data_IF_650103973276
#
_entry.id   IF_650103973276
#
_cell.length_a   1.000
_cell.length_b   1.000
_cell.length_c   1.000
_cell.angle_alpha   90.00
_cell.angle_beta   90.00
_cell.angle_gamma   90.00
#
_symmetry.space_group_name_H-M   'P 1'
#
loop_
_entity.id
_entity.type
_entity.pdbx_description
1 polymer ?
#
# COMPACT_ATOMS: atom_id res chain seq x y z
N UNK A 1 -5.07 -29.71 -8.85
CA UNK A 1 -5.39 -28.46 -8.55
C UNK A 1 -6.01 -28.83 -7.13
N UNK A 2 -5.79 -28.08 -6.05
CA UNK A 2 -6.62 -28.54 -4.56
C UNK A 2 -7.04 -27.12 -4.54
N UNK A 3 -8.14 -27.07 -4.04
CA UNK A 3 -8.79 -25.74 -4.24
C UNK A 3 -8.50 -25.85 -2.11
N UNK A 4 -8.12 -25.00 -2.37
CA UNK A 4 -7.82 -24.46 -0.92
C UNK A 4 -9.58 -24.20 -0.10
N UNK A 5 -10.08 -25.27 0.55
CA UNK A 5 -11.47 -24.74 1.06
C UNK A 5 -11.31 -24.45 2.24
N UNK A 6 -10.34 -23.57 2.64
CA UNK A 6 -10.26 -22.88 4.06
C UNK A 6 -10.33 -21.54 3.81
N UNK A 7 -11.98 -20.75 4.03
CA UNK A 7 -11.98 -19.71 4.29
C UNK A 7 -10.16 -18.58 5.26
N UNK A 8 -10.25 -18.05 3.99
CA UNK A 8 -8.95 -16.76 4.91
C UNK A 8 -9.58 -16.12 5.99
N UNK A 9 -9.16 -16.47 7.03
CA UNK A 9 -10.07 -15.40 8.16
C UNK A 9 -9.33 -14.41 8.55
N UNK A 10 -9.42 -13.13 9.08
CA UNK A 10 -8.92 -11.84 9.33
C UNK A 10 -9.33 -11.74 10.70
N UNK A 11 -7.92 -11.54 11.22
CA UNK A 11 -7.93 -10.69 12.92
C UNK A 11 -7.84 -9.74 13.30
N UNK A 12 -8.30 -8.61 13.79
CA UNK A 12 -8.02 -7.22 14.07
C UNK A 12 -7.51 -7.23 15.81
N UNK A 13 -6.51 -6.74 15.76
CA UNK A 13 -6.04 -6.35 16.88
C UNK A 13 -6.59 -5.09 16.97
N UNK A 14 -7.84 -4.66 17.88
CA UNK A 14 -8.02 -3.23 17.96
C UNK A 14 -7.25 -2.55 18.57
N UNK A 15 -5.75 -2.68 19.04
CA UNK A 15 -4.82 -2.00 19.54
C UNK A 15 -4.29 -0.88 18.42
N UNK A 16 -4.71 -0.95 17.32
CA UNK A 16 -4.31 0.31 16.49
C UNK A 16 -5.25 1.38 16.32
N UNK A 17 -6.49 1.48 17.38
CA UNK A 17 -7.51 1.99 17.46
C UNK A 17 -6.73 3.32 18.47
N UNK A 18 -6.02 3.66 19.21
CA UNK A 18 -5.44 4.72 20.06
C UNK A 18 -4.63 5.23 19.04
N UNK A 19 -4.38 5.07 17.73
CA UNK A 19 -3.56 5.22 16.65
C UNK A 19 -5.15 6.49 15.71
N UNK A 20 -5.63 6.21 15.69
CA UNK A 20 -6.95 7.15 15.54
C UNK A 20 -7.77 6.12 14.44
N UNK A 21 -6.92 5.08 14.19
CA UNK A 21 -7.39 4.27 12.89
C UNK A 21 -9.00 3.50 13.58
N UNK A 22 -10.05 3.78 12.95
CA UNK A 22 -11.47 3.48 13.58
C UNK A 22 -11.76 2.10 12.26
N UNK A 23 -11.64 2.07 11.17
CA UNK A 23 -11.95 1.19 10.15
C UNK A 23 -10.62 0.52 9.26
N UNK A 24 -10.47 -0.19 8.91
CA UNK A 24 -9.59 -1.33 7.88
C UNK A 24 -10.53 -1.86 6.82
N UNK A 25 -10.54 -1.22 5.93
CA UNK A 25 -11.02 -1.64 4.43
C UNK A 25 -9.99 -2.82 4.02
N UNK A 26 -10.80 -4.19 3.39
CA UNK A 26 -10.03 -5.20 2.55
C UNK A 26 -11.13 -5.60 1.67
N UNK A 27 -10.92 -5.34 0.11
CA UNK A 27 -11.60 -6.68 -0.81
C UNK A 27 -10.68 -7.61 -1.16
N UNK A 28 -11.37 -8.82 -1.67
CA UNK A 28 -10.57 -10.14 -1.64
C UNK A 28 -11.14 -10.05 -3.57
N UNK A 29 -10.54 -10.12 -4.16
CA UNK A 29 -10.90 -10.17 -5.62
C UNK A 29 -10.64 -11.72 -5.86
N UNK A 30 -11.06 -12.30 -6.84
CA UNK A 30 -11.11 -13.41 -7.86
C UNK A 30 -11.11 -13.68 -9.02
N UNK A 31 -10.14 -14.33 -10.04
CA UNK A 31 -9.93 -14.34 -10.93
C UNK A 31 -9.24 -12.94 -11.99
N UNK A 32 -8.75 -12.68 -11.22
CA UNK A 32 -7.45 -11.02 -11.70
C UNK A 32 -6.82 -11.82 -12.97
N UNK A 33 -6.96 -11.28 -14.05
CA UNK A 33 -5.51 -11.63 -14.98
C UNK A 33 -4.87 -10.28 -15.17
N UNK A 34 -3.72 -10.84 -14.58
CA UNK A 34 -2.36 -9.74 -14.57
C UNK A 34 -1.71 -9.78 -16.15
N UNK A 35 -2.41 -10.21 -17.04
CA UNK A 35 -1.63 -10.34 -18.32
C UNK A 35 -2.28 -9.50 -19.06
N UNK A 36 -3.51 -9.09 -18.78
CA UNK A 36 -4.97 -8.31 -19.81
C UNK A 36 -4.19 -6.83 -20.09
N UNK A 37 -4.54 -6.36 -21.58
CA UNK A 37 -4.40 -5.37 -21.87
C UNK A 37 -5.23 -4.37 -21.15
N UNK A 38 -4.65 -3.16 -20.64
CA UNK A 38 -5.45 -2.29 -20.20
C UNK A 38 -5.97 -1.61 -21.20
N UNK A 39 -7.73 -0.68 -20.94
CA UNK A 39 -8.33 -0.29 -22.23
C UNK A 39 -7.43 1.38 -21.96
N UNK A 40 -7.74 1.83 -23.19
CA UNK A 40 -7.09 3.15 -23.56
C UNK A 40 -7.48 4.19 -22.88
N UNK A 41 -8.38 3.91 -22.32
CA UNK A 41 -9.29 5.35 -21.60
C UNK A 41 -8.42 5.14 -19.75
N UNK A 42 -7.91 4.18 -19.88
CA UNK A 42 -6.96 3.66 -18.69
C UNK A 42 -6.01 4.71 -18.65
N UNK A 43 -4.92 3.78 -20.13
CA UNK A 43 -3.96 4.64 -20.19
C UNK A 43 -3.48 5.92 -20.27
N UNK A 44 -4.67 6.92 -21.06
CA UNK A 44 -4.82 7.88 -21.45
C UNK A 44 -4.67 9.00 -19.97
N UNK A 45 -5.18 8.35 -18.82
CA UNK A 45 -6.16 8.54 -17.58
C UNK A 45 -4.98 8.69 -16.92
N UNK A 46 -4.31 7.59 -16.50
CA UNK A 46 -2.98 7.47 -16.11
C UNK A 46 -1.65 8.43 -16.36
N UNK A 47 -1.48 8.50 -17.66
CA UNK A 47 -0.94 9.44 -18.21
C UNK A 47 -0.95 10.78 -17.40
N UNK A 48 -2.22 10.91 -17.81
CA UNK A 48 -2.61 12.29 -17.20
C UNK A 48 -2.29 12.90 -16.04
N UNK A 49 -2.50 11.70 -14.91
CA UNK A 49 -2.17 11.55 -13.77
C UNK A 49 -0.63 11.99 -13.62
N UNK A 50 0.48 11.32 -14.06
CA UNK A 50 1.62 11.18 -14.23
C UNK A 50 2.11 12.45 -14.89
N UNK A 51 1.92 12.83 -15.58
CA UNK A 51 1.99 14.37 -16.05
C UNK A 51 1.75 15.54 -14.88
N UNK A 52 0.44 15.82 -14.57
CA UNK A 52 0.18 16.19 -13.20
C UNK A 52 1.30 15.94 -11.95
N UNK A 53 1.42 14.71 -11.45
CA UNK A 53 2.30 14.92 -10.80
C UNK A 53 3.71 15.25 -10.89
N UNK A 54 4.27 15.15 -11.91
CA UNK A 54 6.07 15.42 -12.56
C UNK A 54 5.68 17.05 -12.87
N UNK A 55 4.66 17.57 -13.04
CA UNK A 55 4.48 19.23 -13.24
C UNK A 55 4.50 19.69 -11.95
N UNK A 56 3.41 19.31 -10.81
CA UNK A 56 3.52 19.91 -9.99
C UNK A 56 4.81 20.07 -8.75
N UNK A 57 5.33 21.65 -8.14
CA UNK A 57 6.23 21.99 -7.69
C UNK A 57 5.65 21.23 -6.31
N UNK A 58 7.38 20.97 -5.64
CA UNK A 58 7.22 20.78 -3.88
C UNK A 58 6.61 21.61 -2.82
N UNK A 59 6.28 22.80 -3.56
CA UNK A 59 5.24 23.54 -2.43
C UNK A 59 3.36 22.97 -2.38
N UNK A 60 3.11 22.91 -3.97
CA UNK A 60 2.07 21.87 -4.04
C UNK A 60 1.87 20.22 -3.01
N UNK A 61 2.94 19.78 -3.13
CA UNK A 61 2.85 18.92 -2.58
C UNK A 61 2.10 18.47 -1.03
N UNK A 62 2.72 20.06 -0.03
CA UNK A 62 2.32 19.87 1.03
C UNK A 62 0.64 20.17 0.78
N UNK A 63 -0.25 19.32 2.24
CA UNK A 63 -1.11 19.76 2.93
C UNK A 63 -2.57 18.90 2.18
N UNK A 64 -2.15 17.57 2.08
CA UNK A 64 -3.92 16.85 1.51
C UNK A 64 -3.72 16.39 3.40
N UNK A 65 -5.10 16.24 3.53
CA UNK A 65 -5.89 15.84 4.64
C UNK A 65 -4.99 14.45 4.92
N UNK A 66 -4.85 13.58 3.51
CA UNK A 66 -4.48 12.85 3.88
C UNK A 66 -3.61 12.29 4.14
N UNK A 67 -2.49 13.22 3.50
CA UNK A 67 -1.03 13.11 3.56
C UNK A 67 -0.60 13.26 4.94
N UNK A 68 -1.68 14.51 5.87
CA UNK A 68 -1.03 14.65 6.81
C UNK A 68 -1.53 13.79 8.41
N UNK A 69 -2.45 13.10 7.66
CA UNK A 69 -3.15 11.79 8.68
C UNK A 69 -2.32 10.72 8.41
N UNK A 70 -1.15 10.30 7.34
CA UNK A 70 -0.30 9.62 6.77
C UNK A 70 1.04 10.00 8.12
N UNK A 71 1.58 11.13 7.92
CA UNK A 71 2.61 11.23 8.90
C UNK A 71 2.54 11.52 10.26
N UNK A 72 0.64 11.94 10.56
CA UNK A 72 0.64 11.78 12.14
C UNK A 72 0.90 10.57 13.00
N UNK A 73 0.14 9.24 11.88
CA UNK A 73 0.57 7.98 12.14
C UNK A 73 1.70 7.55 11.89
N UNK A 74 2.58 8.03 11.79
CA UNK A 74 3.76 7.38 11.16
C UNK A 74 4.38 7.36 12.27
N UNK A 75 4.33 9.15 12.69
CA UNK A 75 4.91 9.73 13.99
C UNK A 75 4.16 9.35 15.36
N UNK A 76 3.22 8.40 15.72
CA UNK A 76 2.75 8.24 16.82
C UNK A 76 3.40 6.82 17.26
N UNK A 77 3.49 6.45 16.11
CA UNK A 77 4.51 4.82 16.18
C UNK A 77 5.61 5.06 16.44
N UNK A 78 6.54 6.23 16.42
CA UNK A 78 7.96 6.95 16.76
C UNK A 78 8.39 6.50 15.64
N UNK A 79 8.53 6.77 14.72
CA UNK A 79 9.07 6.73 13.32
C UNK A 79 9.34 8.23 12.29
N UNK A 80 10.15 8.20 11.39
CA UNK A 80 10.79 9.35 10.80
C UNK A 80 10.27 8.83 9.35
N UNK A 81 9.21 9.74 9.32
CA UNK A 81 8.53 10.04 7.75
C UNK A 81 9.76 10.11 6.53
N UNK A 82 10.66 10.82 6.66
CA UNK A 82 11.53 10.88 5.50
C UNK A 82 12.19 9.51 5.51
N UNK A 83 12.04 8.50 6.27
CA UNK A 83 12.80 7.23 6.24
C UNK A 83 11.73 6.36 5.51
N UNK A 84 10.38 6.54 6.14
CA UNK A 84 9.40 5.68 5.78
C UNK A 84 8.35 6.13 5.93
N UNK A 85 7.97 6.84 3.95
CA UNK A 85 7.25 7.57 3.78
C UNK A 85 6.16 6.41 3.32
N UNK A 86 4.72 6.90 3.43
CA UNK A 86 3.51 6.54 2.83
C UNK A 86 3.96 5.92 1.06
N UNK A 87 3.13 4.66 1.11
CA UNK A 87 3.86 4.46 -0.34
C UNK A 87 3.13 5.33 -1.73
N UNK A 88 1.67 5.43 -1.20
CA UNK A 88 1.51 6.90 -1.97
C UNK A 88 2.06 7.82 -2.90
N UNK A 89 2.79 8.48 -1.53
CA UNK A 89 3.72 9.44 -1.27
C UNK A 89 5.60 8.76 -2.01
N UNK A 90 5.85 7.84 -1.59
CA UNK A 90 6.79 7.43 -2.31
C UNK A 90 6.42 6.91 -4.03
N UNK A 91 5.45 6.30 -4.62
CA UNK A 91 5.22 6.23 -5.67
C UNK A 91 5.11 7.48 -6.32
N UNK A 92 4.68 8.73 -6.01
CA UNK A 92 4.35 10.15 -6.48
C UNK A 92 5.80 10.36 -6.73
N UNK A 93 6.58 10.43 -5.60
CA UNK A 93 8.62 10.88 -5.82
C UNK A 93 9.09 10.28 -6.50
N UNK A 94 8.62 8.76 -6.54
CA UNK A 94 9.46 7.80 -7.65
C UNK A 94 8.42 8.27 -9.51
N UNK A 95 7.90 8.48 -9.33
CA UNK A 95 7.13 8.96 -10.80
C UNK A 95 7.47 10.70 -11.41
N UNK A 96 7.73 10.98 -10.16
CA UNK A 96 8.34 12.55 -10.33
C UNK A 96 9.75 12.35 -10.99
N UNK A 97 10.56 11.47 -10.09
CA UNK A 97 11.95 11.45 -10.68
C UNK A 97 12.34 10.75 -11.60
N UNK A 98 11.26 10.09 -12.37
CA UNK A 98 11.36 9.32 -13.67
C UNK A 98 10.95 10.12 -14.11
N UNK A 99 9.66 10.71 -14.13
CA UNK A 99 8.83 11.35 -15.42
C UNK A 99 7.96 10.78 -16.13
N UNK A 100 8.29 9.81 -15.90
CA UNK A 100 7.10 8.41 -16.41
C UNK A 100 6.19 7.50 -15.29
N UNK A 101 5.40 6.56 -15.65
CA UNK A 101 4.53 6.00 -15.27
C UNK A 101 5.20 4.36 -14.77
N UNK A 102 4.84 4.09 -13.37
CA UNK A 102 5.63 2.70 -13.15
C UNK A 102 4.91 1.75 -13.94
N UNK A 103 5.59 1.29 -14.73
CA UNK A 103 4.39 -0.18 -15.54
C UNK A 103 4.89 -1.65 -14.92
N UNK A 104 4.16 -2.46 -14.28
CA UNK A 104 4.59 -3.14 -13.23
C UNK A 104 3.58 -4.64 -13.80
N UNK A 105 2.27 -4.65 -13.43
CA UNK A 105 1.31 -5.10 -14.67
C UNK A 105 0.00 -4.63 -14.23
N UNK A 106 -0.78 -5.44 -15.07
CA UNK A 106 -2.15 -4.53 -14.91
C UNK A 106 -2.76 -4.03 -13.69
N UNK A 107 -3.04 -5.08 -13.10
CA UNK A 107 -3.41 -4.87 -11.72
C UNK A 107 -2.96 -3.82 -10.82
N UNK A 108 -1.67 -4.37 -10.67
CA UNK A 108 -0.59 -2.78 -10.15
C UNK A 108 -0.93 -2.05 -10.68
N UNK A 109 -1.15 -1.09 -11.69
CA UNK A 109 -0.91 -0.07 -12.53
C UNK A 109 -2.53 0.59 -12.11
N UNK A 110 -2.93 -0.13 -11.86
CA UNK A 110 -4.24 0.23 -11.41
C UNK A 110 -4.63 0.71 -10.26
N UNK A 111 -4.39 0.31 -8.83
CA UNK A 111 -4.23 0.42 -7.83
C UNK A 111 -3.11 1.81 -7.69
N UNK A 112 -1.78 1.74 -8.50
CA UNK A 112 -0.73 2.73 -8.66
C UNK A 112 -1.78 4.11 -8.94
N UNK A 113 -2.03 3.86 -10.04
CA UNK A 113 -3.49 5.27 -10.75
C UNK A 113 -4.22 5.62 -9.66
N UNK A 114 -4.70 4.80 -8.84
CA UNK A 114 -5.92 5.61 -7.73
C UNK A 114 -4.80 5.81 -6.78
N UNK A 115 -4.05 5.04 -5.95
CA UNK A 115 -2.54 5.10 -5.24
C UNK A 115 -2.44 7.17 -5.49
N UNK A 116 -2.01 7.63 -6.91
CA UNK A 116 -1.39 8.49 -7.67
C UNK A 116 -2.60 9.81 -7.03
N UNK A 117 -3.91 9.42 -7.44
CA UNK A 117 -5.03 10.19 -7.69
C UNK A 117 -5.55 10.59 -6.53
N UNK A 118 -5.63 9.37 -5.41
CA UNK A 118 -6.48 9.37 -4.19
C UNK A 118 -5.16 10.19 -3.15
N UNK A 119 -4.24 9.84 -3.17
CA UNK A 119 -3.28 10.23 -2.27
C UNK A 119 -3.34 8.72 -1.39
N UNK A 120 -4.45 7.64 -1.49
CA UNK A 120 -3.98 6.24 -0.40
C UNK A 120 -3.08 5.94 -1.04
N UNK A 121 -2.97 5.30 0.37
CA UNK A 121 -1.72 3.88 0.15
C UNK A 121 -2.75 2.72 0.13
N UNK A 122 -2.73 1.96 -1.50
CA UNK A 122 -2.95 0.63 -1.40
C UNK A 122 -2.57 -0.12 -1.93
N UNK A 123 -2.63 -1.68 -1.48
CA UNK A 123 -1.72 -2.15 -1.41
C UNK A 123 -2.32 -3.84 -1.88
N UNK A 124 -1.75 -5.00 -2.30
CA UNK A 124 -2.16 -6.30 -2.29
C UNK A 124 -1.35 -7.27 -2.78
N UNK A 125 -1.70 -8.26 -2.05
CA UNK A 125 -1.60 -9.94 -1.58
C UNK A 125 -2.06 -10.82 -2.58
N UNK A 126 -0.79 -11.55 -3.13
CA UNK A 126 -2.02 -12.98 -3.60
C UNK A 126 -2.37 -14.06 -2.47
N UNK A 127 -3.43 -13.74 -2.47
CA UNK A 127 -4.14 -14.88 -1.32
C UNK A 127 -3.63 -16.54 -1.41
N UNK A 128 -3.54 -16.84 -2.74
CA UNK A 128 -2.82 -18.00 -3.02
C UNK A 128 -1.51 -18.55 -2.11
N UNK A 129 -0.81 -17.47 -2.22
CA UNK A 129 0.06 -17.61 -1.24
C UNK A 129 0.26 -17.34 0.26
N UNK A 130 -1.35 -16.69 0.66
CA UNK A 130 -1.14 -16.86 2.36
C UNK A 130 -1.41 -18.02 2.82
N UNK A 131 -1.24 -18.36 3.96
CA UNK A 131 -1.26 -19.78 4.45
C UNK A 131 -1.43 -18.91 5.86
N UNK A 132 -2.42 -19.33 6.44
CA UNK A 132 -2.86 -19.04 7.69
C UNK A 132 -3.77 -17.99 7.89
N UNK A 133 -3.80 -17.51 9.22
CA UNK A 133 -4.86 -16.13 9.01
C UNK A 133 -4.06 -14.64 9.00
N UNK A 134 -4.75 -13.76 8.01
CA UNK A 134 -4.58 -12.52 8.55
C UNK A 134 -4.84 -11.31 9.23
N UNK A 135 -3.60 -11.65 9.82
CA UNK A 135 -3.47 -10.64 11.21
C UNK A 135 -3.27 -9.11 11.17
N UNK A 136 -4.15 -8.04 11.50
CA UNK A 136 -3.52 -6.72 11.15
C UNK A 136 -3.17 -6.23 12.45
N UNK A 137 -1.96 -6.20 12.65
CA UNK A 137 -1.61 -5.37 14.32
C UNK A 137 -0.49 -4.21 13.93
N UNK A 138 -0.31 -3.65 14.86
CA UNK A 138 1.02 -2.99 15.25
C UNK A 138 2.90 -3.81 15.39
N UNK A 139 3.30 -3.75 14.24
CA UNK A 139 4.32 -4.92 14.53
C UNK A 139 5.21 -4.46 15.48
N UNK A 140 6.03 -5.15 16.03
CA UNK A 140 7.13 -5.33 17.36
C UNK A 140 8.32 -4.87 16.74
N UNK A 141 8.70 -5.09 15.48
CA UNK A 141 10.28 -4.79 14.93
C UNK A 141 10.83 -5.76 15.08
N UNK A 142 11.20 -6.89 15.15
CA UNK A 142 12.13 -7.77 15.30
C UNK A 142 11.60 -9.00 14.78
N UNK A 143 10.12 -9.19 14.00
CA UNK A 143 9.81 -9.92 12.56
C UNK A 143 10.45 -10.56 11.76
N UNK A 144 10.26 -11.06 11.16
CA UNK A 144 10.66 -11.85 9.89
C UNK A 144 10.53 -11.12 8.56
N UNK A 145 10.87 -9.67 7.96
CA UNK A 145 10.52 -9.32 6.63
C UNK A 145 11.17 -9.28 5.22
N UNK A 146 10.94 -10.51 4.38
CA UNK A 146 11.31 -10.92 3.13
C UNK A 146 10.64 -9.89 1.75
N UNK A 147 11.47 -8.93 1.81
CA UNK A 147 11.14 -7.83 0.33
C UNK A 147 10.86 -8.36 -0.40
N UNK A 148 9.67 -7.84 -1.63
CA UNK A 148 9.16 -7.85 -2.95
C UNK A 148 10.57 -8.12 -3.59
N UNK A 149 10.80 -8.56 -4.66
CA UNK A 149 12.11 -9.04 -5.44
C UNK A 149 13.02 -9.45 -5.24
N UNK A 150 13.09 -10.27 -3.46
CA UNK A 150 13.64 -10.80 -3.23
C UNK A 150 15.00 -10.08 -2.28
N UNK A 151 16.62 -11.00 -2.00
CA UNK A 151 17.43 -10.25 -1.15
C UNK A 151 17.31 -10.82 0.15
N UNK A 152 18.16 -10.24 1.03
CA UNK A 152 18.70 -10.84 2.35
C UNK A 152 17.40 -10.88 3.19
N UNK A 153 16.96 -11.76 4.44
CA UNK A 153 16.34 -11.54 5.31
C UNK A 153 16.54 -10.45 6.02
N UNK A 154 15.21 -9.14 6.64
CA UNK A 154 15.89 -7.75 7.19
C UNK A 154 14.74 -8.64 8.37
N UNK A 155 15.19 -7.82 9.62
CA UNK A 155 14.27 -7.32 10.63
C UNK A 155 13.17 -6.64 10.44
N UNK A 156 12.03 -6.59 10.34
CA UNK A 156 10.69 -5.74 10.44
C UNK A 156 11.40 -4.56 11.52
N UNK A 157 11.16 -3.09 11.13
CA UNK A 157 10.80 -2.07 12.48
C UNK A 157 9.11 -1.99 12.53
N UNK A 158 9.27 -1.85 13.64
CA UNK A 158 7.84 -1.19 14.19
C UNK A 158 7.01 -0.24 12.92
N UNK A 159 6.25 -1.40 11.86
CA UNK A 159 5.45 -0.42 11.06
C UNK A 159 3.67 -1.12 11.24
N UNK A 160 3.22 0.02 11.03
CA UNK A 160 1.71 0.04 11.59
C UNK A 160 0.57 -0.98 11.10
N UNK A 161 1.13 -1.70 9.70
CA UNK A 161 0.39 -2.86 9.14
C UNK A 161 1.84 -4.19 8.76
N UNK A 162 1.03 -5.55 9.85
CA UNK A 162 1.94 -6.82 8.91
C UNK A 162 0.09 -7.18 8.63
N UNK A 163 0.67 -8.00 7.42
CA UNK A 163 -0.15 -9.03 6.94
C UNK A 163 0.75 -10.01 7.29
N UNK A 164 0.58 -11.42 8.39
CA UNK A 164 1.32 -11.94 8.54
C UNK A 164 0.64 -13.62 7.63
N UNK A 165 1.31 -14.89 8.05
CA UNK A 165 2.21 -15.28 8.52
C UNK A 165 3.79 -15.51 7.87
N UNK A 166 4.18 -14.90 6.14
CA UNK A 166 5.13 -15.12 5.78
C UNK A 166 5.06 -13.77 4.49
N UNK A 167 5.64 -12.47 4.91
CA UNK A 167 5.71 -11.18 4.89
C UNK A 167 5.91 -10.62 3.47
N UNK A 168 4.66 -9.71 2.72
CA UNK A 168 5.00 -9.06 1.95
C UNK A 168 4.50 -7.81 2.65
N UNK A 169 5.45 -6.46 2.57
CA UNK A 169 4.72 -5.17 2.91
C UNK A 169 4.68 -4.65 1.49
N UNK A 170 2.74 -4.22 1.53
CA UNK A 170 2.97 -2.83 0.46
C UNK A 170 1.58 -2.20 1.38
N UNK A 171 1.46 -0.93 1.44
CA UNK A 171 0.01 -0.51 2.26
C UNK A 171 -1.18 -0.69 2.27
N UNK A 172 -2.26 -1.03 2.79
CA UNK A 172 -3.43 -0.63 2.95
C UNK A 172 -3.96 -0.13 4.34
N UNK A 173 -4.39 1.17 3.84
CA UNK A 173 -5.20 1.89 5.02
C UNK A 173 -6.41 2.77 3.81
N UNK A 174 -7.46 2.57 4.20
CA UNK A 174 -8.44 3.14 4.13
C UNK A 174 -9.20 4.00 5.39
N UNK A 175 -8.41 5.57 5.51
CA UNK A 175 -9.13 6.53 6.74
C UNK A 175 -10.37 7.11 5.76
N UNK A 176 -11.43 7.26 6.40
CA UNK A 176 -12.22 7.70 6.61
C UNK A 176 -12.59 8.61 7.74
N UNK A 177 -12.50 9.62 7.84
CA UNK A 177 -13.28 10.89 8.65
C UNK A 177 -14.09 11.43 8.03
N UNK A 178 -15.29 10.99 8.31
CA UNK A 178 -16.56 11.65 8.87
C UNK A 178 -17.43 10.23 9.30
#
# INVERSE_FOLDING_TARGET
MQIKNNPVTFNFDNNFKHLGINEVCFATLYNIDNYQVLPQSFVDKYERLVRKAVEQNDGDLQQSIIEKGYHELILDVNRSVKKFPPSAFALTEIIRKKGTALHINPFVDIYNMYSLETRLSIGAHDLDKINGEIRFQISQGDEPFYPIGGGQKKSLVVTIFILTPLMFSLGLIHVTQN
#
